data_IF_484008934344
#
_entry.id   IF_484008934344
#
_cell.length_a   1.000
_cell.length_b   1.000
_cell.length_c   1.000
_cell.angle_alpha   90.00
_cell.angle_beta   90.00
_cell.angle_gamma   90.00
#
_symmetry.space_group_name_H-M   'P 1'
#
loop_
_entity.id
_entity.type
_entity.pdbx_description
1 polymer ?
#
# COMPACT_ATOMS: atom_id res chain seq x y z
N UNK A 1 31.06 61.90 28.79
CA UNK A 1 30.43 60.43 27.74
C UNK A 1 30.51 59.31 28.48
N UNK A 2 28.55 59.18 28.45
CA UNK A 2 28.12 58.11 28.58
C UNK A 2 27.74 57.84 27.85
N UNK A 3 27.83 56.44 27.40
CA UNK A 3 27.40 55.66 25.62
C UNK A 3 26.99 54.64 26.25
N UNK A 4 25.54 54.68 25.99
CA UNK A 4 24.08 53.98 26.27
C UNK A 4 23.96 52.72 25.06
N UNK A 5 24.52 51.43 25.64
CA UNK A 5 24.27 50.29 24.65
C UNK A 5 23.03 50.36 24.45
N UNK A 6 22.53 50.32 23.36
CA UNK A 6 21.20 49.56 23.23
C UNK A 6 21.01 48.43 22.88
N UNK A 7 20.76 47.18 23.83
CA UNK A 7 20.80 45.74 23.11
C UNK A 7 19.27 45.76 22.09
N UNK A 8 19.56 45.73 20.82
CA UNK A 8 18.61 44.80 20.24
C UNK A 8 18.24 43.55 19.92
N UNK A 9 16.97 43.18 20.87
CA UNK A 9 17.18 41.82 20.97
C UNK A 9 15.60 41.44 19.30
N UNK A 10 16.86 40.67 18.43
CA UNK A 10 16.23 40.44 17.30
C UNK A 10 14.92 38.69 17.69
N UNK A 11 14.10 39.58 17.64
CA UNK A 11 12.87 38.30 17.81
C UNK A 11 12.57 37.59 16.45
N UNK A 12 13.17 36.01 17.05
CA UNK A 12 12.80 35.30 15.64
C UNK A 12 12.07 34.36 16.09
N UNK A 13 10.83 34.59 14.91
CA UNK A 13 9.69 33.63 14.80
C UNK A 13 10.26 32.34 15.03
N UNK A 14 9.87 31.95 16.00
CA UNK A 14 9.74 30.48 16.50
C UNK A 14 8.66 29.68 15.16
N UNK A 15 8.89 29.19 13.96
CA UNK A 15 8.32 28.49 13.16
C UNK A 15 8.12 27.16 13.71
N UNK A 16 6.54 26.91 14.71
CA UNK A 16 6.28 25.98 14.87
C UNK A 16 6.44 24.93 13.68
N UNK A 17 7.35 23.86 13.27
CA UNK A 17 7.52 22.67 12.55
C UNK A 17 6.50 21.92 12.64
N UNK A 18 5.33 21.25 12.30
CA UNK A 18 4.44 20.12 12.64
C UNK A 18 4.97 18.96 12.33
N UNK A 19 5.16 18.10 13.01
CA UNK A 19 5.85 17.03 12.99
C UNK A 19 4.92 15.91 11.74
N UNK A 20 5.30 15.73 10.90
CA UNK A 20 4.83 14.81 10.19
C UNK A 20 4.98 13.73 9.90
N UNK A 21 4.54 12.29 10.67
CA UNK A 21 5.12 11.09 10.47
C UNK A 21 4.81 11.00 9.13
N UNK A 22 5.88 9.59 8.70
CA UNK A 22 5.77 9.15 7.36
C UNK A 22 6.22 7.69 7.40
N UNK A 23 5.01 6.90 6.67
CA UNK A 23 5.60 5.46 6.70
C UNK A 23 5.84 5.23 5.27
N UNK A 24 6.24 4.24 5.39
CA UNK A 24 6.66 3.25 3.91
C UNK A 24 5.71 2.40 3.28
N UNK A 25 4.78 2.06 2.30
CA UNK A 25 4.33 0.98 1.43
C UNK A 25 5.33 0.38 0.35
N UNK A 26 5.72 -0.76 0.53
CA UNK A 26 5.83 -1.53 -0.57
C UNK A 26 5.26 -2.25 -1.38
N UNK A 27 5.32 -2.42 -2.36
CA UNK A 27 4.26 -3.64 -3.41
C UNK A 27 5.79 -4.71 -3.48
N UNK A 28 5.05 -5.90 -4.34
CA UNK A 28 5.98 -6.72 -5.06
C UNK A 28 4.11 -8.09 -5.79
N UNK A 29 4.59 -8.56 -6.57
CA UNK A 29 3.95 -9.43 -7.32
C UNK A 29 4.47 -10.86 -6.79
N UNK A 30 4.27 -12.10 -5.96
CA UNK A 30 4.88 -13.01 -6.01
C UNK A 30 4.04 -14.12 -6.68
N UNK A 31 4.64 -15.37 -7.07
CA UNK A 31 4.39 -16.44 -7.86
C UNK A 31 5.07 -17.70 -7.04
N UNK A 32 4.53 -18.91 -6.55
CA UNK A 32 5.95 -19.71 -6.61
C UNK A 32 6.56 -20.36 -7.84
N UNK A 33 6.20 -20.17 -8.67
CA UNK A 33 6.84 -20.45 -9.73
C UNK A 33 7.96 -19.50 -10.05
N UNK A 34 7.73 -18.11 -9.92
CA UNK A 34 8.35 -16.67 -10.42
C UNK A 34 9.50 -16.60 -9.20
N UNK A 35 10.83 -16.53 -9.72
CA UNK A 35 11.56 -16.45 -8.20
C UNK A 35 11.18 -15.20 -7.39
N UNK A 36 11.55 -14.88 -6.68
CA UNK A 36 11.08 -13.77 -5.51
C UNK A 36 11.65 -12.46 -6.87
N UNK A 37 10.33 -11.52 -6.55
CA UNK A 37 10.65 -10.54 -7.54
C UNK A 37 10.86 -9.12 -5.76
N UNK A 38 11.63 -8.25 -6.04
CA UNK A 38 12.14 -7.59 -4.89
C UNK A 38 10.82 -6.40 -4.66
N UNK A 39 10.74 -6.27 -3.84
CA UNK A 39 9.90 -4.68 -3.23
C UNK A 39 9.95 -3.73 -3.87
N UNK A 40 9.22 -3.22 -4.41
CA UNK A 40 9.16 -1.26 -4.78
C UNK A 40 8.46 -0.66 -3.91
N UNK A 41 8.64 1.04 -4.19
CA UNK A 41 8.08 1.57 -3.14
C UNK A 41 6.57 1.95 -3.76
N UNK A 42 5.47 1.54 -3.34
CA UNK A 42 4.17 2.12 -3.34
C UNK A 42 3.54 2.98 -3.27
N UNK A 43 3.95 3.57 -2.29
CA UNK A 43 3.10 4.86 -1.16
C UNK A 43 4.13 5.12 -0.20
N UNK A 44 3.65 6.54 0.61
CA UNK A 44 3.87 7.00 1.26
C UNK A 44 3.17 7.65 2.00
N UNK A 45 2.92 7.39 3.25
CA UNK A 45 1.50 8.19 4.30
C UNK A 45 2.13 8.78 4.60
N UNK A 46 1.23 9.62 5.26
CA UNK A 46 1.74 11.19 5.99
C UNK A 46 0.88 11.19 6.39
N UNK A 47 1.30 11.45 7.48
CA UNK A 47 0.36 11.24 9.29
C UNK A 47 0.42 12.50 9.81
N UNK A 48 -0.62 13.60 10.25
CA UNK A 48 -0.65 14.66 10.62
C UNK A 48 -0.38 14.77 11.99
N UNK A 49 -0.70 15.78 12.77
CA UNK A 49 -0.54 15.72 14.78
C UNK A 49 -2.22 15.44 14.96
N UNK A 50 -3.57 15.55 13.93
CA UNK A 50 -4.67 14.58 14.16
C UNK A 50 -4.88 13.00 13.65
N UNK A 51 -4.00 12.74 13.34
CA UNK A 51 -3.69 11.26 12.95
C UNK A 51 -4.80 11.22 11.40
N UNK A 52 -4.71 12.30 10.75
CA UNK A 52 -5.16 12.10 9.31
C UNK A 52 -3.83 11.60 8.44
N UNK A 53 -4.58 10.78 7.63
CA UNK A 53 -3.55 10.33 7.04
C UNK A 53 -4.19 10.49 5.33
N UNK A 54 -2.53 10.92 4.51
CA UNK A 54 -2.52 11.43 3.28
C UNK A 54 -1.63 10.96 2.58
N UNK A 55 -2.33 9.98 1.07
CA UNK A 55 -1.57 8.68 0.39
C UNK A 55 -0.97 9.61 -0.03
N UNK A 56 0.26 9.46 -0.68
CA UNK A 56 1.41 10.05 -1.98
C UNK A 56 1.84 8.73 -2.58
N UNK A 57 0.90 8.16 -3.56
CA UNK A 57 1.80 7.19 -4.33
C UNK A 57 3.13 7.55 -5.31
N UNK A 58 3.66 6.72 -4.87
CA UNK A 58 4.87 6.48 -5.87
C UNK A 58 4.98 6.47 -7.36
N UNK A 59 5.51 7.50 -7.96
CA UNK A 59 5.50 7.76 -9.52
C UNK A 59 6.12 6.80 -9.96
N UNK A 60 6.75 5.17 -9.66
CA UNK A 60 6.94 3.74 -10.44
C UNK A 60 5.65 3.38 -9.99
N UNK A 61 5.10 3.81 -9.40
CA UNK A 61 3.57 2.66 -8.95
C UNK A 61 2.92 1.90 -10.21
N UNK A 62 2.42 2.60 -10.82
CA UNK A 62 1.84 1.87 -12.26
C UNK A 62 2.98 1.48 -13.19
N UNK A 63 3.93 2.00 -13.33
CA UNK A 63 4.92 0.90 -14.65
C UNK A 63 5.29 -0.16 -13.58
N UNK A 64 5.76 -0.22 -12.46
CA UNK A 64 5.97 -1.52 -11.52
C UNK A 64 4.56 -2.95 -11.75
N UNK A 65 3.04 -1.81 -11.90
CA UNK A 65 2.34 -2.95 -11.69
C UNK A 65 2.21 -3.50 -13.34
N UNK A 66 2.29 -2.66 -14.48
CA UNK A 66 2.66 -3.40 -16.17
C UNK A 66 3.58 -4.18 -15.85
N UNK A 67 5.07 -3.79 -15.47
CA UNK A 67 6.05 -4.66 -15.48
C UNK A 67 5.42 -6.10 -14.71
N UNK A 68 5.08 -6.21 -13.77
CA UNK A 68 4.61 -7.48 -12.64
C UNK A 68 3.50 -8.33 -13.83
N UNK A 69 2.72 -7.20 -14.24
CA UNK A 69 1.39 -8.17 -15.30
C UNK A 69 2.09 -8.79 -16.49
N UNK A 70 3.30 -8.58 -17.18
CA UNK A 70 4.50 -8.91 -18.04
C UNK A 70 5.14 -10.26 -17.36
N UNK A 71 5.51 -10.46 -15.71
CA UNK A 71 6.05 -11.68 -15.10
C UNK A 71 4.15 -12.88 -15.27
N UNK A 72 3.52 -12.02 -15.14
CA UNK A 72 1.95 -13.38 -14.77
C UNK A 72 1.97 -14.04 -16.22
N UNK A 73 2.22 -13.17 -17.22
CA UNK A 73 2.24 -13.75 -18.98
C UNK A 73 2.97 -14.61 -18.80
N UNK A 74 4.52 -14.37 -18.48
CA UNK A 74 5.47 -15.99 -18.22
C UNK A 74 5.24 -17.00 -17.48
N UNK A 75 4.33 -16.96 -16.47
CA UNK A 75 4.12 -18.19 -15.98
C UNK A 75 2.83 -18.73 -16.36
N UNK A 76 2.10 -18.59 -17.38
CA UNK A 76 1.00 -18.69 -18.34
C UNK A 76 -0.22 -19.39 -17.09
N UNK A 77 -0.48 -20.93 -17.25
CA UNK A 77 -1.37 -21.44 -16.80
C UNK A 77 -1.65 -21.17 -15.04
N UNK A 78 -0.47 -21.03 -14.23
CA UNK A 78 -0.30 -21.04 -12.90
C UNK A 78 -0.44 -19.12 -12.35
N UNK A 79 -0.78 -18.51 -13.28
CA UNK A 79 -0.82 -17.30 -12.98
C UNK A 79 -1.89 -16.84 -11.71
N UNK A 80 -2.73 -17.76 -11.96
CA UNK A 80 -4.12 -18.05 -10.65
C UNK A 80 -3.25 -17.99 -9.49
N UNK A 81 -2.62 -18.64 -9.21
CA UNK A 81 -1.42 -18.75 -7.76
C UNK A 81 -1.01 -17.18 -7.63
N UNK A 82 -0.25 -16.50 -8.06
CA UNK A 82 -0.09 -15.13 -7.94
C UNK A 82 -0.89 -14.40 -6.94
N UNK A 83 0.26 -14.21 -6.05
CA UNK A 83 -0.60 -13.05 -5.04
C UNK A 83 0.45 -11.58 -4.98
N UNK A 84 -0.49 -10.47 -4.99
CA UNK A 84 -0.63 -9.02 -5.12
C UNK A 84 0.13 -8.51 -3.25
N UNK A 85 1.20 -8.83 -3.08
CA UNK A 85 1.55 -8.31 -1.74
C UNK A 85 1.89 -6.85 -1.42
N UNK A 86 1.64 -6.13 -0.53
CA UNK A 86 1.61 -5.03 0.40
C UNK A 86 2.38 -5.34 1.28
N UNK A 87 3.46 -4.79 1.47
CA UNK A 87 4.11 -4.45 2.84
C UNK A 87 4.36 -3.36 3.60
N UNK A 88 4.62 -3.25 4.53
CA UNK A 88 5.06 -1.89 5.47
C UNK A 88 6.11 -2.19 6.24
N UNK A 89 7.02 -1.17 5.66
CA UNK A 89 8.25 -1.02 6.25
C UNK A 89 8.11 -0.02 7.60
N UNK A 90 8.62 -0.47 8.99
CA UNK A 90 8.57 0.49 10.44
C UNK A 90 9.72 1.24 10.42
N UNK A 91 9.84 2.08 11.59
CA UNK A 91 10.93 2.49 12.12
C UNK A 91 11.66 1.49 12.99
N UNK A 92 13.07 0.86 12.34
CA UNK A 92 13.86 0.29 12.86
C UNK A 92 14.15 -1.35 12.44
N UNK A 93 13.44 -1.39 10.89
CA UNK A 93 13.41 -2.19 10.39
C UNK A 93 14.66 -2.08 9.24
N UNK A 94 15.32 -3.24 9.52
CA UNK A 94 16.83 -3.45 8.56
C UNK A 94 16.60 -4.12 7.45
N UNK A 95 15.63 -5.24 7.36
CA UNK A 95 15.21 -5.45 5.72
C UNK A 95 13.87 -6.23 5.53
N UNK A 96 13.81 -6.36 4.67
CA UNK A 96 12.39 -6.68 3.85
C UNK A 96 11.99 -7.90 4.93
N UNK A 97 12.79 -8.58 5.06
CA UNK A 97 12.24 -9.93 6.08
C UNK A 97 11.22 -9.57 7.26
N UNK A 98 11.60 -8.16 7.87
CA UNK A 98 11.37 -7.61 8.80
C UNK A 98 9.99 -7.16 8.91
N UNK A 99 9.50 -6.66 7.44
CA UNK A 99 8.01 -5.86 7.57
C UNK A 99 7.10 -6.99 7.15
N UNK A 100 6.09 -6.00 7.76
CA UNK A 100 4.60 -6.62 7.86
C UNK A 100 4.20 -6.53 6.40
N UNK A 101 3.42 -7.94 6.05
CA UNK A 101 3.23 -8.15 4.70
C UNK A 101 1.54 -8.61 4.56
N UNK A 102 0.91 -8.18 3.73
CA UNK A 102 -0.57 -8.37 3.85
C UNK A 102 -0.49 -8.83 1.96
N UNK A 103 -1.55 -9.69 1.65
CA UNK A 103 -1.26 -10.61 0.15
C UNK A 103 -2.73 -10.69 -0.31
N UNK A 104 -2.80 -10.48 -1.07
CA UNK A 104 -4.56 -11.00 -2.11
C UNK A 104 -4.05 -11.69 -3.40
N UNK A 105 -5.20 -12.40 -4.02
CA UNK A 105 -4.93 -12.87 -5.45
C UNK A 105 -4.90 -11.70 -6.06
N UNK A 106 -4.14 -11.71 -6.99
CA UNK A 106 -3.81 -11.09 -8.33
C UNK A 106 -4.62 -10.87 -9.37
N UNK A 107 -5.34 -11.64 -9.39
CA UNK A 107 -6.72 -11.98 -10.03
C UNK A 107 -7.81 -11.06 -9.71
N UNK A 108 -7.88 -10.54 -8.34
CA UNK A 108 -8.95 -9.76 -8.25
C UNK A 108 -8.34 -8.31 -8.82
N UNK A 109 -7.38 -8.02 -8.86
CA UNK A 109 -6.85 -6.50 -9.20
C UNK A 109 -7.86 -6.23 -10.45
N UNK A 110 -8.38 -7.26 -10.93
CA UNK A 110 -8.79 -6.39 -12.67
C UNK A 110 -10.15 -5.88 -12.34
N UNK A 111 -10.91 -5.79 -10.98
CA UNK A 111 -12.00 -5.65 -10.87
C UNK A 111 -12.18 -4.75 -9.95
N UNK A 112 -10.85 -4.93 -8.85
CA UNK A 112 -10.63 -4.19 -7.43
C UNK A 112 -11.02 -2.34 -8.47
N UNK A 113 -12.16 -1.83 -7.80
CA UNK A 113 -12.35 -0.49 -8.08
C UNK A 113 -12.16 0.11 -6.36
N UNK A 114 -12.23 -0.01 -5.33
CA UNK A 114 -11.38 0.12 -4.23
C UNK A 114 -10.71 -0.14 -3.51
N UNK A 115 -9.88 -0.11 -2.44
CA UNK A 115 -9.26 -0.41 -1.57
C UNK A 115 -9.07 -0.19 -0.47
N UNK A 116 -8.97 -1.16 0.58
CA UNK A 116 -8.83 -0.87 2.14
C UNK A 116 -7.16 -0.76 2.45
N UNK A 117 -6.33 0.26 3.46
CA UNK A 117 -5.41 -0.20 4.31
C UNK A 117 -6.02 -0.18 5.43
N UNK A 118 -5.56 -1.28 6.71
CA UNK A 118 -5.82 -1.15 7.80
C UNK A 118 -4.30 -1.01 8.37
N UNK A 119 -3.72 -0.21 9.38
CA UNK A 119 -3.06 -0.13 10.12
C UNK A 119 -3.38 -0.25 11.52
N UNK A 120 -2.74 -1.80 12.07
CA UNK A 120 -2.78 -1.78 13.38
C UNK A 120 -1.88 -1.08 14.20
N UNK A 121 -2.41 -0.15 15.12
CA UNK A 121 -1.43 0.15 16.33
C UNK A 121 -2.07 -0.45 17.31
N UNK A 122 -1.10 -0.31 18.48
CA UNK A 122 -1.29 -0.46 20.03
C UNK A 122 -2.31 1.04 20.38
N UNK A 123 -2.24 2.22 20.24
CA UNK A 123 -3.28 3.26 20.45
C UNK A 123 -3.47 3.64 19.07
N UNK A 124 -4.48 4.13 19.10
CA UNK A 124 -5.20 5.08 17.69
C UNK A 124 -4.59 6.00 17.71
N UNK A 125 -3.89 6.46 18.74
CA UNK A 125 -3.61 8.05 18.79
C UNK A 125 -2.19 8.29 18.96
N UNK A 126 -1.15 7.28 18.17
CA UNK A 126 0.62 7.04 18.45
C UNK A 126 0.17 6.15 16.76
N UNK A 127 0.69 7.04 16.06
CA UNK A 127 1.31 6.55 14.71
C UNK A 127 2.48 5.37 14.25
N UNK A 128 2.58 4.89 15.17
CA UNK A 128 3.48 3.13 15.28
C UNK A 128 2.74 2.20 14.82
N UNK A 129 2.66 1.91 13.51
CA UNK A 129 1.69 0.66 13.65
C UNK A 129 2.76 -0.65 13.63
N UNK A 130 2.25 -1.81 13.74
CA UNK A 130 3.18 -3.17 14.22
C UNK A 130 2.25 -3.89 13.02
N UNK A 131 1.49 -3.95 12.19
CA UNK A 131 1.14 -4.64 11.05
C UNK A 131 -0.30 -3.62 10.43
N UNK A 132 -0.19 -4.35 9.00
CA UNK A 132 -0.81 -4.13 7.81
C UNK A 132 -1.84 -4.53 7.35
N UNK A 133 -3.16 -4.81 7.32
CA UNK A 133 -4.42 -5.83 6.36
C UNK A 133 -4.33 -4.66 5.21
N UNK A 134 -4.65 -5.41 4.02
CA UNK A 134 -4.35 -4.98 2.77
C UNK A 134 -5.91 -5.67 1.97
N UNK A 135 -6.65 -5.01 2.09
CA UNK A 135 -8.32 -5.45 0.99
C UNK A 135 -8.45 -4.76 -0.52
N UNK A 136 -9.30 -5.68 -0.75
CA UNK A 136 -9.55 -4.81 -2.45
C UNK A 136 -10.77 -5.01 -2.84
N UNK A 137 -11.59 -4.21 -3.49
CA UNK A 137 -13.28 -4.56 -3.66
C UNK A 137 -13.69 -3.56 -4.82
N UNK A 138 -14.81 -4.66 -5.40
CA UNK A 138 -15.55 -5.81 -5.48
C UNK A 138 -14.13 -6.92 -5.03
N UNK A 139 -14.79 -8.09 -4.54
CA UNK A 139 -14.09 -9.24 -4.73
C UNK A 139 -15.60 -10.74 -4.38
N UNK A 140 -15.36 -11.30 -5.46
CA UNK A 140 -16.40 -12.00 -5.13
C UNK A 140 -17.00 -12.63 -3.99
N UNK A 141 -18.08 -13.75 -4.11
CA UNK A 141 -18.33 -14.18 -2.72
C UNK A 141 -17.75 -15.25 -1.93
N UNK A 142 -17.24 -16.12 -2.81
CA UNK A 142 -16.53 -16.89 -3.00
C UNK A 142 -15.10 -17.22 -2.83
N UNK A 143 -14.83 -16.04 -2.47
CA UNK A 143 -13.34 -15.33 -2.86
C UNK A 143 -12.61 -16.11 -3.83
N UNK A 144 -13.52 -16.61 -4.81
CA UNK A 144 -12.42 -17.61 -5.95
C UNK A 144 -12.38 -16.15 -7.06
N UNK A 145 -10.93 -16.49 -8.06
CA UNK A 145 -10.72 -16.11 -9.46
C UNK A 145 -11.51 -16.45 -10.15
N UNK A 146 -12.19 -15.80 -10.81
CA UNK A 146 -13.01 -15.44 -11.88
C UNK A 146 -12.49 -16.43 -13.44
N UNK A 147 -12.90 -17.58 -13.36
CA UNK A 147 -12.52 -18.59 -14.27
C UNK A 147 -13.21 -18.44 -15.47
N UNK A 148 -12.98 -17.75 -16.34
CA UNK A 148 -13.54 -17.53 -17.80
C UNK A 148 -14.22 -18.76 -17.87
N UNK A 149 -15.56 -18.44 -17.63
CA UNK A 149 -17.16 -19.37 -18.45
C UNK A 149 -17.68 -18.11 -18.90
N UNK A 150 -17.42 -18.12 -19.89
CA UNK A 150 -18.37 -16.91 -21.33
C UNK A 150 -18.34 -18.07 -22.13
N UNK A 151 -19.72 -18.33 -22.13
CA UNK A 151 -19.60 -19.70 -23.52
C UNK A 151 -18.97 -19.53 -24.74
N UNK A 152 -17.87 -19.61 -24.77
CA UNK A 152 -17.27 -19.94 -26.12
C UNK A 152 -15.67 -19.81 -25.74
N UNK A 153 -14.90 -19.57 -24.80
CA UNK A 153 -13.51 -19.42 -24.73
C UNK A 153 -13.34 -19.64 -23.51
N UNK A 154 -12.10 -20.01 -23.04
CA UNK A 154 -11.60 -19.97 -21.73
C UNK A 154 -10.18 -19.68 -21.77
N UNK A 155 -9.91 -18.05 -22.04
CA UNK A 155 -8.93 -17.62 -22.34
C UNK A 155 -9.00 -16.34 -21.51
N UNK A 156 -10.13 -15.71 -20.92
CA UNK A 156 -9.52 -14.30 -19.85
C UNK A 156 -9.00 -14.09 -19.41
N UNK A 157 -8.66 -15.19 -18.61
CA UNK A 157 -7.37 -14.68 -17.37
C UNK A 157 -6.30 -14.64 -18.46
N UNK A 158 -6.01 -15.38 -19.43
CA UNK A 158 -4.56 -15.17 -20.60
C UNK A 158 -4.48 -13.87 -21.29
N UNK A 159 -5.73 -13.16 -21.92
CA UNK A 159 -6.49 -12.21 -22.64
C UNK A 159 -5.88 -10.56 -21.64
N UNK A 160 -6.72 -10.44 -20.24
CA UNK A 160 -6.79 -9.19 -19.45
C UNK A 160 -5.83 -9.80 -18.20
N UNK A 161 -4.69 -9.22 -18.63
CA UNK A 161 -3.33 -9.24 -17.56
C UNK A 161 -4.46 -8.46 -16.25
N UNK A 162 -4.40 -8.71 -15.35
CA UNK A 162 -5.39 -8.11 -14.26
C UNK A 162 -4.45 -7.10 -13.23
N UNK A 163 -3.40 -7.08 -13.13
CA UNK A 163 -2.47 -6.27 -12.79
C UNK A 163 -2.15 -5.42 -13.87
N UNK A 164 -2.34 -5.51 -15.29
CA UNK A 164 -2.21 -3.87 -16.10
C UNK A 164 -3.32 -3.31 -15.84
N UNK A 165 -4.62 -3.71 -16.11
CA UNK A 165 -6.02 -3.57 -16.30
C UNK A 165 -6.08 -2.60 -14.93
N UNK A 166 -5.53 -2.96 -13.55
CA UNK A 166 -5.47 -2.15 -12.91
C UNK A 166 -4.55 -0.75 -12.73
N UNK A 167 -2.67 -1.45 -13.71
CA UNK A 167 -2.37 0.31 -13.47
C UNK A 167 -3.21 0.87 -14.22
N UNK A 168 -4.05 0.82 -15.39
CA UNK A 168 -4.90 1.55 -16.21
C UNK A 168 -5.85 2.67 -15.35
N UNK A 169 -6.02 1.93 -14.49
CA UNK A 169 -7.26 2.44 -13.47
C UNK A 169 -7.06 3.08 -12.01
N UNK A 170 -5.57 3.09 -11.65
CA UNK A 170 -5.04 3.14 -10.15
C UNK A 170 -5.78 5.06 -9.98
N UNK A 171 -5.74 5.73 -11.23
CA UNK A 171 -6.49 7.07 -10.60
C UNK A 171 -7.97 7.31 -10.07
N UNK A 172 -8.53 6.50 -10.44
CA UNK A 172 -9.50 6.16 -10.14
C UNK A 172 -9.81 4.81 -9.18
N UNK A 173 -9.00 4.76 -8.29
CA UNK A 173 -8.92 3.70 -7.35
C UNK A 173 -9.21 4.07 -6.45
N UNK A 174 -10.43 3.99 -5.34
CA UNK A 174 -10.99 4.79 -4.24
C UNK A 174 -9.93 3.77 -2.77
N UNK A 175 -9.15 4.92 -2.63
CA UNK A 175 -8.11 4.08 -0.87
C UNK A 175 -8.77 4.82 -0.16
N UNK A 176 -8.90 4.02 0.73
CA UNK A 176 -9.29 4.38 1.96
C UNK A 176 -7.78 3.82 3.19
N UNK A 177 -7.26 4.84 3.79
CA UNK A 177 -6.00 3.75 4.98
C UNK A 177 -6.94 4.42 6.30
N UNK A 178 -6.97 3.51 7.33
CA UNK A 178 -7.50 3.68 8.54
C UNK A 178 -6.66 3.06 9.73
N UNK A 179 -6.40 3.61 11.12
CA UNK A 179 -5.65 2.94 12.29
C UNK A 179 -6.94 2.13 12.62
N UNK A 180 -6.41 1.20 13.06
CA UNK A 180 -7.11 -0.14 14.10
C UNK A 180 -6.31 -0.10 15.10
N UNK A 181 -6.86 0.14 16.07
CA UNK A 181 -6.05 0.02 17.60
C UNK A 181 -7.09 -1.13 18.28
N UNK A 182 -5.95 -1.72 19.11
CA UNK A 182 -6.19 -2.85 19.97
C UNK A 182 -7.36 -3.00 20.66
N UNK A 183 -8.77 -3.21 20.37
CA UNK A 183 -10.25 -3.19 21.43
C UNK A 183 -9.92 -4.57 21.97
N UNK A 184 -9.91 -4.96 23.08
CA UNK A 184 -10.01 -5.82 24.02
C UNK A 184 -11.29 -6.39 24.00
N UNK A 185 -11.50 -7.58 23.72
CA UNK A 185 -12.95 -7.90 23.56
C UNK A 185 -13.77 -7.56 25.15
N UNK A 186 -15.13 -7.13 25.52
CA UNK A 186 -15.24 -7.48 26.72
C UNK A 186 -15.24 -8.45 27.60
N UNK A 187 -15.07 -8.35 28.75
CA UNK A 187 -14.76 -9.00 29.85
C UNK A 187 -16.18 -9.54 30.32
#
# INVERSE_FOLDING_TARGET
MRLVAALVLVAFPFVVAAELVQLKLFHRLFHPAAGTTPYTHRATLLIDEHNAISVQLAPSFADDLITFGDVLRSVGKEAHLALYQVALERSGDKTEAEWDISSVKACHLLQASSESIHLHTLDPHNPNPYALDYFIAPIPHDGACQTGKYKGTAQVLVDTNPVHAFANNIHRLNTTVTFRGSTFPPL
#
